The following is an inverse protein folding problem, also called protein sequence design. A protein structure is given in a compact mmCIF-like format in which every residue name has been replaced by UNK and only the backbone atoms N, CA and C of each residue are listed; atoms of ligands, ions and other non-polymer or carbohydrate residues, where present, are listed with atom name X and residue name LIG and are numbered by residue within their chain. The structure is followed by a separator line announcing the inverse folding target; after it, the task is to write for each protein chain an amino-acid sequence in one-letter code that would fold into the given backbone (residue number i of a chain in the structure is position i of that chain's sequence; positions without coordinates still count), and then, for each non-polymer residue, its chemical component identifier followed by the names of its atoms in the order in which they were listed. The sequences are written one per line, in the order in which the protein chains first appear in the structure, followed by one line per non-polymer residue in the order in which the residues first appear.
data_IF_375640452839
#
_entry.id   IF_375640452839
#
_cell.length_a   1.000
_cell.length_b   1.000
_cell.length_c   1.000
_cell.angle_alpha   90.00
_cell.angle_beta   90.00
_cell.angle_gamma   90.00
#
_symmetry.space_group_name_H-M   'P 1'
#
loop_
_entity.id
_entity.type
_entity.pdbx_description
1 polymer ?
#
# COMPACT_ATOMS: atom_id res chain seq x y z
N UNK A 1 38.65 -16.93 11.76
CA UNK A 1 38.62 -16.38 10.64
C UNK A 1 37.23 -15.48 10.41
N UNK A 2 37.38 -13.90 10.43
CA UNK A 2 36.49 -13.27 10.41
C UNK A 2 35.59 -13.16 9.51
N UNK A 3 34.48 -13.74 9.77
CA UNK A 3 33.12 -13.73 7.98
C UNK A 3 32.61 -12.32 7.93
N UNK A 4 33.72 -12.23 7.03
CA UNK A 4 32.96 -11.05 6.31
C UNK A 4 31.40 -10.69 5.90
N UNK A 5 30.78 -9.86 6.26
CA UNK A 5 29.35 -10.31 6.01
C UNK A 5 29.17 -9.26 4.67
N UNK A 6 28.98 -10.58 3.48
CA UNK A 6 28.29 -9.74 2.55
C UNK A 6 27.07 -8.85 2.33
N UNK A 7 27.01 -7.77 1.61
CA UNK A 7 26.15 -6.68 1.43
C UNK A 7 24.68 -7.34 0.67
N UNK A 8 25.64 -8.37 -0.79
CA UNK A 8 24.52 -8.94 -1.66
C UNK A 8 23.33 -9.81 -0.25
N UNK A 9 24.11 -10.58 0.53
CA UNK A 9 23.94 -11.49 1.34
C UNK A 9 22.27 -10.73 2.11
N UNK A 10 22.93 -9.76 2.71
CA UNK A 10 21.73 -8.89 3.07
C UNK A 10 20.33 -8.19 2.19
N UNK A 11 20.93 -7.84 1.04
CA UNK A 11 20.03 -7.50 -0.06
C UNK A 11 19.55 -8.76 -0.30
N UNK A 12 18.99 -10.22 -0.21
CA UNK A 12 18.82 -11.31 -0.64
C UNK A 12 18.02 -11.56 0.43
N UNK A 13 18.15 -11.51 1.57
CA UNK A 13 17.17 -11.87 2.93
C UNK A 13 16.12 -10.44 2.52
N UNK A 14 16.83 -9.21 2.58
CA UNK A 14 15.89 -8.36 2.48
C UNK A 14 14.36 -8.64 1.64
N UNK A 15 14.88 -8.68 0.48
CA UNK A 15 14.34 -9.21 -0.97
C UNK A 15 13.30 -10.47 -0.47
N UNK A 16 13.98 -11.27 0.17
CA UNK A 16 13.05 -12.30 0.44
C UNK A 16 12.15 -11.99 1.72
N UNK A 17 12.25 -11.42 2.60
CA UNK A 17 11.86 -11.20 3.53
C UNK A 17 10.68 -10.20 3.31
N UNK A 18 10.75 -9.25 2.32
CA UNK A 18 10.10 -8.29 1.56
C UNK A 18 8.57 -9.28 0.91
N UNK A 19 8.85 -10.17 0.53
CA UNK A 19 8.38 -11.27 -1.22
C UNK A 19 7.41 -11.83 -0.07
N UNK A 20 8.20 -12.57 1.14
CA UNK A 20 7.29 -13.41 2.15
C UNK A 20 6.35 -12.20 3.05
N UNK A 21 6.60 -11.17 3.67
CA UNK A 21 5.77 -10.20 4.07
C UNK A 21 4.26 -10.00 3.27
N UNK A 22 4.71 -9.84 1.71
CA UNK A 22 3.60 -9.40 1.34
C UNK A 22 2.60 -10.84 0.37
N UNK A 23 3.64 -12.08 0.09
CA UNK A 23 2.45 -13.01 0.24
C UNK A 23 1.70 -13.24 1.27
N UNK A 24 1.99 -12.94 2.94
CA UNK A 24 0.85 -13.48 3.68
C UNK A 24 0.01 -12.12 3.92
N UNK A 25 0.36 -10.67 3.89
CA UNK A 25 -1.22 -9.68 3.86
C UNK A 25 -1.84 -9.87 2.52
N UNK A 26 -1.21 -9.88 0.88
CA UNK A 26 -2.30 -10.79 0.09
C UNK A 26 -3.14 -12.07 1.16
N UNK A 27 -2.33 -12.93 1.25
CA UNK A 27 -3.44 -13.87 1.80
C UNK A 27 -4.56 -13.89 2.74
N UNK A 28 -4.26 -12.56 4.03
CA UNK A 28 -5.05 -11.96 4.82
C UNK A 28 -6.09 -10.72 3.71
N UNK A 29 -5.54 -10.01 2.87
CA UNK A 29 -6.62 -9.34 2.15
C UNK A 29 -7.75 -10.75 1.08
N UNK A 30 -6.84 -11.82 0.68
CA UNK A 30 -8.42 -12.71 0.26
C UNK A 30 -8.76 -13.03 0.95
N UNK A 31 -8.74 -13.75 2.10
CA UNK A 31 -9.36 -13.78 3.37
C UNK A 31 -10.57 -13.19 3.51
N UNK A 32 -10.16 -11.74 3.60
CA UNK A 32 -11.05 -10.94 3.74
C UNK A 32 -12.17 -10.16 2.53
N UNK A 33 -11.46 -11.37 1.42
CA UNK A 33 -12.81 -10.75 0.32
C UNK A 33 -12.39 -9.32 -0.04
N UNK A 34 -10.77 -8.97 0.28
CA UNK A 34 -10.37 -7.93 -1.37
C UNK A 34 -9.58 -8.51 -1.76
N UNK A 35 -9.07 -7.49 -2.87
CA UNK A 35 -8.13 -7.86 -3.68
C UNK A 35 -6.80 -6.75 -3.17
N UNK A 36 -5.86 -7.26 -3.88
CA UNK A 36 -4.86 -6.57 -3.23
C UNK A 36 -4.82 -4.79 -3.52
N UNK A 37 -4.38 -3.70 -2.88
CA UNK A 37 -4.84 -2.35 -3.11
C UNK A 37 -6.11 -1.78 -2.78
N UNK A 38 -7.00 -2.55 -2.34
CA UNK A 38 -8.25 -2.82 -2.01
C UNK A 38 -8.56 -1.56 -0.91
N UNK A 39 -8.14 -2.29 0.21
CA UNK A 39 -7.65 -1.86 1.68
C UNK A 39 -7.19 -0.62 1.85
N UNK A 40 -6.09 0.22 0.77
CA UNK A 40 -5.95 1.51 1.19
C UNK A 40 -6.74 2.36 0.45
N UNK A 41 -7.96 1.78 -0.58
CA UNK A 41 -9.09 3.02 -1.11
C UNK A 41 -9.68 2.74 -0.55
N UNK A 42 -10.33 2.02 0.75
CA UNK A 42 -11.14 1.83 1.45
C UNK A 42 -11.03 3.10 2.65
N UNK A 43 -10.05 2.74 3.51
CA UNK A 43 -8.85 3.26 3.85
C UNK A 43 -9.15 5.14 4.05
N UNK A 44 -8.70 5.35 2.65
CA UNK A 44 -8.86 6.81 2.03
C UNK A 44 -10.32 7.63 1.83
N UNK A 45 -11.15 6.89 1.57
CA UNK A 45 -12.51 6.93 1.36
C UNK A 45 -13.37 7.06 2.61
N UNK A 46 -12.89 6.28 3.90
CA UNK A 46 -13.23 6.44 5.43
C UNK A 46 -12.72 7.33 5.74
N UNK A 47 -11.26 8.29 5.63
CA UNK A 47 -10.30 9.29 6.03
C UNK A 47 -11.09 10.78 5.75
N UNK A 48 -11.48 10.78 4.13
CA UNK A 48 -11.64 11.59 3.27
C UNK A 48 -13.25 11.45 2.78
N UNK A 49 -14.19 11.85 3.65
CA UNK A 49 -15.81 10.99 3.16
C UNK A 49 -16.06 12.26 1.87
N UNK A 50 -17.06 11.76 1.10
CA UNK A 50 -17.33 12.42 -0.32
C UNK A 50 -15.80 12.54 -1.21
N UNK A 51 -15.16 12.12 -0.63
CA UNK A 51 -14.43 12.09 -2.28
C UNK A 51 -14.19 11.75 -3.56
N UNK A 52 -13.74 12.13 -4.47
CA UNK A 52 -13.68 11.62 -5.86
C UNK A 52 -12.74 10.53 -6.44
N UNK A 53 -13.08 9.81 -7.22
CA UNK A 53 -12.27 8.76 -7.76
C UNK A 53 -11.28 9.48 -8.46
N UNK A 54 -10.56 10.69 -8.98
CA UNK A 54 -9.63 11.27 -9.13
C UNK A 54 -8.68 11.66 -8.32
N UNK A 55 -9.27 11.94 -6.43
CA UNK A 55 -8.61 12.17 -5.53
C UNK A 55 -7.87 10.66 -5.29
N UNK A 56 -8.66 9.75 -5.08
CA UNK A 56 -8.55 8.38 -4.54
C UNK A 56 -7.09 8.25 -5.56
N UNK A 57 -6.92 8.24 -6.75
CA UNK A 57 -6.28 7.94 -7.84
C UNK A 57 -4.79 8.82 -7.82
N UNK A 58 -5.22 10.32 -7.65
CA UNK A 58 -3.96 11.10 -7.36
C UNK A 58 -3.14 10.71 -5.87
N UNK A 59 -3.71 10.43 -4.96
CA UNK A 59 -3.16 9.72 -3.57
C UNK A 59 -2.66 8.61 -3.96
N UNK A 60 -3.52 7.46 -4.70
CA UNK A 60 -2.02 6.41 -4.67
C UNK A 60 -1.81 6.69 -5.72
N UNK A 61 -1.26 7.51 -6.51
CA UNK A 61 -0.27 7.51 -7.93
C UNK A 61 -0.47 6.17 -9.29
N UNK A 62 -1.63 6.00 -8.81
CA UNK A 62 -2.22 4.85 -10.19
C UNK A 62 -3.19 6.19 -11.30
N UNK A 63 -3.12 5.08 -12.19
CA UNK A 63 -4.25 5.68 -13.56
C UNK A 63 -5.87 5.97 -13.05
N UNK A 64 -6.44 6.76 -12.64
CA UNK A 64 -7.94 6.74 -13.17
C UNK A 64 -8.60 5.43 -13.38
N UNK A 65 -8.36 5.35 -14.81
CA UNK A 65 -9.28 4.11 -15.28
C UNK A 65 -8.85 2.48 -14.20
N UNK A 66 -7.88 1.87 -13.54
CA UNK A 66 -7.52 1.68 -12.28
C UNK A 66 -7.99 1.46 -11.33
N UNK A 67 -8.33 2.71 -10.87
CA UNK A 67 -9.42 3.17 -9.68
C UNK A 67 -10.48 2.76 -10.21
N UNK A 68 -10.81 3.41 -11.39
CA UNK A 68 -12.37 3.30 -11.56
C UNK A 68 -12.44 1.54 -11.53
N UNK A 69 -12.09 1.03 -12.09
CA UNK A 69 -11.94 -0.31 -12.00
C UNK A 69 -12.18 -1.39 -10.86
N UNK A 70 -11.05 -0.47 -9.65
CA UNK A 70 -11.14 -1.10 -8.36
C UNK A 70 -12.74 -0.71 -7.67
N UNK A 71 -12.48 0.40 -7.57
CA UNK A 71 -14.27 0.92 -6.99
C UNK A 71 -15.17 0.38 -7.74
N UNK A 72 -15.76 -0.10 -9.14
CA UNK A 72 -16.61 -0.68 -9.56
C UNK A 72 -16.92 -2.30 -8.72
N UNK A 73 -15.39 -2.56 -8.60
CA UNK A 73 -15.49 -4.18 -8.23
C UNK A 73 -15.71 -3.92 -6.64
N UNK A 74 -15.25 -3.05 -5.97
CA UNK A 74 -16.22 -2.57 -4.53
C UNK A 74 -17.45 -2.26 -4.03
N UNK A 75 -18.11 -1.57 -5.21
CA UNK A 75 -19.29 -1.33 -5.67
C UNK A 75 -19.99 -2.57 -5.44
N UNK A 76 -19.57 -3.49 -6.79
CA UNK A 76 -20.48 -5.03 -6.78
C UNK A 76 -20.49 -5.94 -5.10
N UNK A 77 -19.01 -5.48 -4.85
CA UNK A 77 -18.88 -6.29 -3.78
C UNK A 77 -19.85 -5.52 -2.07
N UNK A 78 -20.66 -4.52 -2.34
CA UNK A 78 -21.13 -3.43 -1.52
C UNK A 78 -20.00 -2.87 -0.72
N UNK A 79 -19.32 -2.53 -0.77
CA UNK A 79 -18.32 -1.92 0.15
C UNK A 79 -18.01 -0.49 -0.31
N UNK A 80 -18.02 -0.29 -1.14
CA UNK A 80 -18.95 1.66 -1.35
C UNK A 80 -19.55 1.47 -2.23
N UNK A 81 -20.30 2.83 -2.21
CA UNK A 81 -21.14 3.43 -2.96
C UNK A 81 -20.97 5.04 -3.24
N UNK A 82 -21.60 5.18 -4.55
CA UNK A 82 -21.38 7.01 -5.77
C UNK A 82 -22.65 6.82 -4.76
N UNK A 83 -22.48 8.85 -4.12
CA UNK A 83 -23.54 9.26 -3.99
C UNK A 83 -23.36 10.58 -4.82
N UNK A 84 -24.44 10.98 -5.87
CA UNK A 84 -24.39 12.18 -6.20
C UNK A 84 -24.05 13.38 -5.33
N UNK A 85 -22.91 14.27 -5.97
CA UNK A 85 -22.82 15.71 -5.28
C UNK A 85 -24.08 16.39 -5.50
N UNK A 86 -24.30 16.92 -4.05
CA UNK A 86 -25.98 17.97 -4.00
C UNK A 86 -25.69 18.94 -4.85
N UNK A 87 -24.12 19.49 -4.73
CA UNK A 87 -23.60 21.15 -5.52
C UNK A 87 -23.38 21.02 -6.93
N UNK A 88 -23.67 19.25 -7.53
CA UNK A 88 -22.82 19.76 -8.44
C UNK A 88 -22.84 18.02 -8.97
N UNK A 89 -23.72 17.85 -9.43
CA UNK A 89 -24.36 16.32 -10.05
C UNK A 89 -23.41 16.07 -11.28
N UNK A 90 -23.09 16.66 -11.88
CA UNK A 90 -21.67 16.09 -12.77
C UNK A 90 -20.29 14.87 -11.96
N UNK A 91 -20.56 15.32 -10.49
CA UNK A 91 -19.72 14.42 -9.85
C UNK A 91 -20.32 13.22 -9.07
N UNK A 92 -19.33 12.67 -8.79
CA UNK A 92 -20.05 11.69 -7.77
C UNK A 92 -18.83 11.45 -6.91
N UNK A 93 -20.08 11.00 -5.68
CA UNK A 93 -18.57 11.18 -4.42
C UNK A 93 -18.53 9.77 -3.97
N UNK A 94 -17.17 9.02 -3.17
CA UNK A 94 -17.20 7.68 -2.74
C UNK A 94 -17.75 7.73 -1.43
N UNK A 95 -18.71 6.62 -0.86
CA UNK A 95 -18.70 6.49 0.37
C UNK A 95 -18.38 5.23 0.93
N UNK A 96 -17.62 4.96 1.99
CA UNK A 96 -17.63 3.27 2.35
C UNK A 96 -18.86 2.59 2.93
N UNK A 97 -19.39 1.66 2.73
CA UNK A 97 -20.72 0.91 3.17
C UNK A 97 -20.31 0.46 4.81
N UNK A 98 -21.51 0.56 5.58
CA UNK A 98 -21.17 -0.29 6.90
C UNK A 98 -20.62 -1.32 6.32
N UNK A 99 -20.58 -2.66 5.63
CA UNK A 99 -20.36 -3.67 5.29
C UNK A 99 -18.30 -3.28 4.82
N UNK A 100 -18.78 -2.00 4.44
CA UNK A 100 -17.28 -1.95 4.01
C UNK A 100 -16.24 -1.42 5.07
N UNK A 101 -16.59 -0.65 5.79
CA UNK A 101 -15.82 -0.18 7.07
C UNK A 101 -15.88 -1.84 8.13
N UNK A 102 -16.98 -2.53 8.30
CA UNK A 102 -16.47 -3.58 9.02
C UNK A 102 -15.34 -4.63 8.37
N UNK A 103 -15.35 -4.50 6.91
CA UNK A 103 -14.19 -5.83 6.55
C UNK A 103 -12.85 -5.04 6.38
N UNK A 104 -12.92 -3.18 6.78
CA UNK A 104 -11.67 -2.25 6.06
C UNK A 104 -11.19 -2.68 7.64
N UNK A 105 -11.50 -2.67 8.76
CA UNK A 105 -11.49 -2.83 10.36
C UNK A 105 -10.73 -4.11 10.75
N UNK A 106 -11.29 -4.83 9.87
CA UNK A 106 -11.17 -6.83 9.78
C UNK A 106 -9.86 -6.79 9.19
N UNK A 107 -9.43 -6.35 7.89
CA UNK A 107 -8.83 -7.15 7.42
C UNK A 107 -7.36 -5.98 7.84
N UNK A 108 -7.50 -4.84 8.21
CA UNK A 108 -6.02 -4.08 8.87
C UNK A 108 -6.02 -4.92 10.21
N UNK A 109 -6.95 -5.28 10.64
CA UNK A 109 -6.19 -5.94 12.48
C UNK A 109 -5.55 -7.65 11.51
N UNK A 110 -5.78 -7.95 10.87
CA UNK A 110 -5.42 -9.94 10.26
C UNK A 110 -4.18 -9.02 9.48
N UNK A 111 -3.82 -7.43 9.16
CA UNK A 111 -2.39 -7.21 8.92
C UNK A 111 -1.26 -7.05 10.04
N UNK A 112 -2.09 -6.42 10.79
CA UNK A 112 -1.13 -6.05 11.99
C UNK A 112 -0.63 -6.96 12.58
N UNK A 113 -1.41 -8.48 12.91
CA UNK A 113 -1.56 -9.67 13.32
C UNK A 113 0.23 -10.29 12.59
N UNK A 114 -0.07 -9.78 10.51
CA UNK A 114 1.02 -10.43 10.04
C UNK A 114 2.38 -9.37 10.30
N UNK A 115 2.13 -8.32 10.87
CA UNK A 115 3.18 -7.42 11.61
C UNK A 115 3.98 -7.68 12.84
N UNK A 116 2.87 -8.04 13.55
CA UNK A 116 3.17 -8.80 15.20
C UNK A 116 3.78 -9.88 14.92
N UNK A 117 3.55 -10.88 14.17
CA UNK A 117 4.24 -12.45 13.76
C UNK A 117 5.52 -12.21 12.80
N UNK A 118 5.94 -10.94 12.28
CA UNK A 118 7.35 -10.55 11.99
C UNK A 118 8.39 -10.46 13.01
N UNK A 119 7.37 -9.75 13.44
CA UNK A 119 8.27 -9.19 14.81
C UNK A 119 8.40 -10.09 16.41
N UNK A 120 7.64 -11.31 16.01
CA UNK A 120 7.83 -11.96 16.91
C UNK A 120 9.45 -12.59 17.35
N UNK A 121 9.43 -12.11 18.83
CA UNK A 121 11.35 -12.61 19.38
C UNK A 121 11.73 -11.88 19.36
N UNK A 122 11.29 -10.63 18.89
CA UNK A 122 11.95 -9.02 19.17
C UNK A 122 12.01 -8.81 19.84
N UNK A 123 12.67 -7.95 21.04
CA UNK A 123 12.45 -6.79 22.27
C UNK A 123 12.58 -5.28 21.74
N UNK A 124 12.06 -5.05 22.60
CA UNK A 124 11.68 -3.20 22.20
C UNK A 124 12.99 -2.15 21.64
N UNK A 125 14.21 -2.90 22.44
CA UNK A 125 15.60 -2.62 21.78
C UNK A 125 15.99 -2.70 20.51
N UNK A 126 15.84 -4.01 20.06
CA UNK A 126 15.91 -4.59 19.17
C UNK A 126 15.13 -3.76 17.97
N UNK A 127 13.93 -4.09 17.93
CA UNK A 127 12.94 -3.21 17.17
C UNK A 127 13.85 -1.46 16.96
N UNK A 128 13.96 -0.84 17.78
CA UNK A 128 14.68 0.52 17.99
C UNK A 128 15.64 0.22 17.23
N UNK A 129 16.81 -0.86 17.50
CA UNK A 129 18.09 -0.55 16.19
C UNK A 129 17.31 -0.94 15.12
N UNK A 130 16.67 -1.49 14.42
CA UNK A 130 16.47 -2.42 12.96
C UNK A 130 16.09 -1.16 12.15
N UNK A 131 15.03 0.09 13.29
CA UNK A 131 14.46 0.94 13.17
C UNK A 131 15.70 1.99 12.65
N UNK A 132 16.96 2.19 13.14
CA UNK A 132 17.66 3.00 12.83
C UNK A 132 19.07 2.47 11.96
N UNK A 133 18.72 0.92 11.82
CA UNK A 133 19.46 0.76 10.63
C UNK A 133 18.84 1.18 9.32
N UNK A 134 17.34 0.52 9.32
CA UNK A 134 16.42 1.17 8.20
C UNK A 134 16.59 2.57 7.58
N UNK A 135 16.08 3.28 8.82
CA UNK A 135 16.62 5.26 8.55
C UNK A 135 17.57 5.25 7.95
N UNK A 136 19.06 4.59 8.57
CA UNK A 136 19.91 5.62 8.00
C UNK A 136 20.06 4.82 6.74
N UNK A 137 20.45 3.51 6.10
CA UNK A 137 20.00 2.70 5.03
C UNK A 137 19.26 3.65 3.80
N UNK A 138 17.73 3.77 4.00
CA UNK A 138 17.36 4.88 3.40
C UNK A 138 17.94 6.25 3.11
N UNK A 139 18.59 6.89 4.26
CA UNK A 139 19.28 8.04 4.01
C UNK A 139 20.38 8.16 2.89
N UNK A 140 20.80 7.04 3.12
CA UNK A 140 21.81 6.91 2.10
C UNK A 140 21.42 6.62 0.44
N UNK A 141 20.33 6.30 0.79
CA UNK A 141 19.27 5.69 -1.24
C UNK A 141 18.87 7.14 -1.62
N UNK A 142 18.86 7.90 -0.84
CA UNK A 142 17.73 9.43 -0.90
C UNK A 142 18.90 10.41 -1.84
N UNK A 143 17.88 10.61 -2.67
CA UNK A 143 18.10 11.86 -3.79
C UNK A 143 17.55 13.15 -3.30
N UNK A 144 17.63 14.12 -3.99
CA UNK A 144 17.39 15.13 -3.76
C UNK A 144 15.53 15.02 -4.51
N UNK A 145 15.23 14.26 -5.69
CA UNK A 145 14.15 13.76 -6.40
C UNK A 145 13.21 12.84 -5.74
N UNK A 146 13.73 12.33 -4.84
CA UNK A 146 13.16 11.29 -4.53
C UNK A 146 12.78 11.84 -2.70
N UNK A 147 13.37 12.55 -2.18
CA UNK A 147 13.22 13.06 -0.21
C UNK A 147 12.08 12.96 -0.24
N UNK A 148 11.44 13.59 -0.79
CA UNK A 148 10.07 14.18 -0.66
C UNK A 148 8.53 13.39 -1.07
N UNK A 149 9.26 12.34 -1.94
CA UNK A 149 8.15 11.67 -2.27
C UNK A 149 7.70 10.06 -1.05
N UNK A 150 6.25 10.09 -1.08
CA UNK A 150 5.60 9.45 -0.16
C UNK A 150 5.67 7.30 -0.72
N UNK A 151 5.20 6.95 0.13
CA UNK A 151 5.47 5.17 -0.13
C UNK A 151 4.79 4.85 -1.77
N UNK A 152 3.41 5.44 -2.07
CA UNK A 152 3.04 5.32 -3.52
C UNK A 152 3.79 5.90 -4.42
N UNK A 153 3.91 7.13 -4.21
CA UNK A 153 4.94 8.06 -5.42
C UNK A 153 6.44 7.32 -5.68
N UNK A 154 6.23 6.87 -4.30
CA UNK A 154 7.84 5.48 -4.86
C UNK A 154 7.80 4.74 -6.16
N UNK A 155 6.82 3.83 -5.36
CA UNK A 155 5.95 2.72 -6.34
C UNK A 155 5.71 3.24 -7.81
N UNK A 156 5.14 4.01 -7.70
CA UNK A 156 4.79 4.94 -9.04
C UNK A 156 5.84 5.65 -10.41
N UNK A 157 7.51 5.39 -9.64
CA UNK A 157 8.95 6.09 -9.70
C UNK A 157 9.35 5.00 -10.41
N UNK A 158 9.27 3.78 -9.51
CA UNK A 158 9.71 2.30 -10.05
C UNK A 158 9.07 2.21 -11.28
N UNK A 159 7.91 2.28 -11.53
CA UNK A 159 7.02 1.42 -12.52
C UNK A 159 7.63 2.25 -13.95
N UNK A 160 8.06 3.82 -13.90
CA UNK A 160 7.87 4.45 -14.70
C UNK A 160 9.18 3.87 -15.52
N UNK A 161 10.09 3.26 -14.72
CA UNK A 161 11.24 3.11 -14.91
C UNK A 161 11.24 1.38 -16.38
N UNK A 162 10.47 0.52 -15.34
CA UNK A 162 9.91 -0.56 -16.15
C UNK A 162 9.21 -0.31 -17.72
N UNK A 163 8.34 0.64 -17.25
CA UNK A 163 7.18 0.57 -19.06
C UNK A 163 8.23 1.47 -19.51
N UNK A 164 9.19 2.38 -19.83
CA UNK A 164 9.85 2.89 -20.81
C UNK A 164 10.30 1.90 -21.27
N UNK A 165 11.01 1.16 -20.66
CA UNK A 165 12.01 -0.31 -21.41
C UNK A 165 10.96 -1.04 -22.23
N UNK A 166 9.87 -1.41 -22.31
CA UNK A 166 8.89 -1.83 -22.54
C UNK A 166 8.50 -1.14 -24.26
N UNK A 167 8.62 0.38 -24.44
CA UNK A 167 8.57 0.79 -25.50
C UNK A 167 9.92 1.27 -26.21
N UNK A 168 10.62 0.80 -25.94
CA UNK A 168 11.97 1.02 -26.67
C UNK A 168 12.64 -0.37 -27.42
N UNK A 169 12.01 -1.38 -27.13
CA UNK A 169 11.93 -3.11 -27.62
C UNK A 169 10.81 -3.24 -28.57
#
# INVERSE_FOLDING_TARGET
METKVSFYEIIQRMNKLNILHRINIHKQAVKNGLYLGQLPILEYVERHEKCTQREVADYMKVSPPSIATSVKRMQKAGLLEKVADKSDLRYNRLTVTEKGRKISKKCRKDFDKVDEQLFSGFNEKECEQLRGFFERMIDNMRTDELANKNFFSLIAEEKKFFDKKSEEE
#
